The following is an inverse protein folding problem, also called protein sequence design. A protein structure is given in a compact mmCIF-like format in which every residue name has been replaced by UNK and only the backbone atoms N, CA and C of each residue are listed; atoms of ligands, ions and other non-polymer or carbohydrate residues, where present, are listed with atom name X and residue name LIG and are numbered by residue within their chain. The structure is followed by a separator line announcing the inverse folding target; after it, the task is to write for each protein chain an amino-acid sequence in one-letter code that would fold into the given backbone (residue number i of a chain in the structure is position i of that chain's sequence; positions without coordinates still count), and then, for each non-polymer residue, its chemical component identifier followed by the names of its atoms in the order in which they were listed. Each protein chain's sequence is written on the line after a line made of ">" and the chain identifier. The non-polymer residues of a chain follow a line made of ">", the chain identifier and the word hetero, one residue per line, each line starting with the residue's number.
data_IF_788721572797
#
_entry.id   IF_788721572797
#
_cell.length_a   1.000
_cell.length_b   1.000
_cell.length_c   1.000
_cell.angle_alpha   90.00
_cell.angle_beta   90.00
_cell.angle_gamma   90.00
#
_symmetry.space_group_name_H-M   'P 1'
#
loop_
_entity.id
_entity.type
_entity.pdbx_description
1 polymer ?
#
# COMPACT_ATOMS: atom_id res chain seq x y z
N UNK A 1 -5.15 13.55 16.34
CA UNK A 1 -5.43 12.32 15.90
C UNK A 1 -7.10 12.37 15.24
N UNK A 2 -6.78 12.16 13.69
CA UNK A 2 -8.00 11.75 12.95
C UNK A 2 -8.26 10.44 13.37
N UNK A 3 -9.63 9.94 14.07
CA UNK A 3 -10.37 8.96 13.93
C UNK A 3 -10.47 8.46 13.46
N UNK A 4 -11.01 6.95 12.70
CA UNK A 4 -11.72 6.76 11.79
C UNK A 4 -13.07 6.60 12.31
N UNK A 5 -14.17 6.86 11.54
CA UNK A 5 -15.35 7.00 11.62
C UNK A 5 -16.04 6.15 10.96
N UNK A 6 -17.16 5.56 11.42
CA UNK A 6 -17.98 4.89 10.47
C UNK A 6 -18.46 4.57 9.08
N UNK A 7 -18.79 6.06 8.92
CA UNK A 7 -18.63 5.71 7.23
C UNK A 7 -18.17 6.64 6.58
N UNK A 8 -16.45 6.71 6.91
CA UNK A 8 -15.47 7.09 6.33
C UNK A 8 -15.16 5.62 5.52
N UNK A 9 -14.41 6.03 3.91
CA UNK A 9 -14.32 5.19 3.06
C UNK A 9 -12.59 5.18 3.30
N UNK A 10 -11.91 3.54 3.34
CA UNK A 10 -11.30 2.99 3.64
C UNK A 10 -10.59 2.71 2.07
N UNK A 11 -8.91 2.67 2.57
CA UNK A 11 -8.16 2.10 1.34
C UNK A 11 -6.54 1.80 1.78
N UNK A 12 -6.35 0.54 1.32
CA UNK A 12 -4.94 0.08 1.33
C UNK A 12 -4.24 0.40 -0.31
N UNK A 13 -3.05 1.22 0.01
CA UNK A 13 -1.95 0.97 -1.04
C UNK A 13 -0.82 0.49 -1.44
N UNK A 14 -0.91 0.14 -2.24
CA UNK A 14 0.27 -0.96 -2.42
C UNK A 14 1.14 -0.56 -3.75
N UNK A 15 2.20 -0.59 -3.84
CA UNK A 15 3.50 -0.33 -4.45
C UNK A 15 3.31 1.56 -4.07
N UNK A 16 3.23 2.12 -2.75
CA UNK A 16 3.06 3.33 -2.86
C UNK A 16 4.03 4.81 -2.91
N UNK A 17 5.27 4.07 -3.26
CA UNK A 17 6.35 5.15 -3.15
C UNK A 17 6.02 6.18 -2.31
N UNK A 18 6.40 7.65 -2.63
CA UNK A 18 6.22 8.51 -1.15
C UNK A 18 5.48 8.68 -0.93
N UNK A 19 3.88 8.47 -1.62
CA UNK A 19 2.36 8.40 -1.27
C UNK A 19 1.97 9.97 -1.89
N UNK A 20 2.18 9.71 -3.28
CA UNK A 20 1.32 10.72 -4.24
C UNK A 20 0.14 10.47 -4.15
N UNK A 21 -0.58 9.14 -4.51
CA UNK A 21 -1.72 8.85 -4.81
C UNK A 21 -2.24 8.52 -3.43
N UNK A 22 -1.78 8.15 -2.86
CA UNK A 22 -2.74 8.17 -1.01
C UNK A 22 -2.87 9.48 -0.66
N UNK A 23 -2.04 10.27 -0.73
CA UNK A 23 -2.43 12.22 -0.51
C UNK A 23 -3.38 12.08 -1.29
N UNK A 24 -3.85 12.09 -2.59
CA UNK A 24 -5.08 12.92 -3.25
C UNK A 24 -6.07 11.73 -2.95
N UNK A 25 -5.91 10.36 -2.29
CA UNK A 25 -6.86 9.89 -1.89
C UNK A 25 -7.49 10.79 -0.18
N UNK A 26 -6.48 10.92 0.41
CA UNK A 26 -6.72 11.11 1.76
C UNK A 26 -7.29 13.08 1.27
N UNK A 27 -7.28 13.09 0.77
CA UNK A 27 -6.98 14.80 0.75
C UNK A 27 -9.21 14.76 -0.08
N UNK A 28 -9.25 13.85 -0.95
CA UNK A 28 -10.81 13.49 -1.16
C UNK A 28 -11.70 12.20 -0.22
N UNK A 29 -10.78 12.25 1.24
CA UNK A 29 -11.55 11.89 2.25
C UNK A 29 -12.00 10.03 2.58
N UNK A 30 -10.87 9.64 1.69
CA UNK A 30 -10.48 7.95 2.15
C UNK A 30 -9.10 8.15 3.46
N UNK A 31 -9.74 6.90 4.13
CA UNK A 31 -9.00 6.64 5.43
C UNK A 31 -8.01 5.51 5.08
N UNK A 32 -6.11 6.11 5.06
CA UNK A 32 -5.67 4.45 4.74
C UNK A 32 -5.16 3.73 5.89
N UNK A 33 -5.55 2.62 5.57
CA UNK A 33 -5.39 0.95 6.68
C UNK A 33 -4.38 0.64 6.28
N UNK A 34 -3.65 0.58 5.35
CA UNK A 34 -2.17 0.08 5.15
C UNK A 34 -1.31 0.10 4.16
N UNK A 35 -0.12 -0.09 4.00
CA UNK A 35 0.74 1.07 3.00
C UNK A 35 1.77 -0.56 2.65
N UNK A 36 2.05 -0.58 1.41
CA UNK A 36 3.15 -1.40 1.34
C UNK A 36 4.27 -0.76 0.07
N UNK A 37 5.58 -1.01 0.09
CA UNK A 37 6.30 0.01 -0.34
C UNK A 37 7.61 -0.68 -0.29
N UNK A 38 8.18 -1.36 -1.10
CA UNK A 38 9.65 -2.24 -1.59
C UNK A 38 10.88 -0.88 -1.35
N UNK A 39 10.92 -0.25 -1.47
CA UNK A 39 11.68 1.02 -1.25
C UNK A 39 12.04 1.45 0.12
N UNK A 40 13.01 1.65 0.92
CA UNK A 40 12.75 1.78 2.08
C UNK A 40 12.82 3.17 2.50
N UNK A 41 13.59 4.05 1.81
CA UNK A 41 13.40 5.49 1.80
C UNK A 41 12.48 5.81 1.66
N UNK A 42 11.56 5.32 0.17
CA UNK A 42 10.11 6.07 -0.09
C UNK A 42 9.17 5.71 1.15
N UNK A 43 9.47 4.38 1.24
CA UNK A 43 8.50 4.18 2.87
C UNK A 43 8.31 5.13 3.99
N UNK A 44 9.90 5.24 4.47
CA UNK A 44 10.06 6.24 5.40
C UNK A 44 9.27 7.64 5.40
N UNK A 45 10.00 8.22 3.53
CA UNK A 45 9.36 9.28 2.98
C UNK A 45 7.47 9.41 3.41
N UNK A 46 7.16 8.46 3.04
CA UNK A 46 5.47 8.14 3.45
C UNK A 46 5.15 8.08 4.17
N UNK A 47 5.59 7.16 5.68
CA UNK A 47 5.18 6.86 6.91
C UNK A 47 5.42 8.66 7.75
N UNK A 48 6.52 9.80 7.58
CA UNK A 48 7.01 10.85 8.43
C UNK A 48 5.75 11.33 7.88
N UNK A 49 5.33 11.83 6.46
CA UNK A 49 4.39 12.73 6.61
C UNK A 49 3.10 12.15 6.67
N UNK A 50 3.01 11.02 7.40
CA UNK A 50 1.61 10.65 8.14
C UNK A 50 2.35 10.48 9.50
N UNK A 51 2.66 10.27 9.93
CA UNK A 51 3.55 10.32 11.58
C UNK A 51 1.96 11.00 12.72
N UNK A 52 1.92 12.05 12.32
CA UNK A 52 1.11 12.92 13.13
C UNK A 52 -0.61 12.40 12.47
N UNK A 53 -1.10 12.28 11.63
CA UNK A 53 -2.34 12.25 11.59
C UNK A 53 -2.04 10.31 11.42
N UNK A 54 -1.94 9.69 11.00
CA UNK A 54 -1.94 8.46 11.33
C UNK A 54 -0.76 7.28 11.89
N UNK A 55 -0.78 7.63 13.07
CA UNK A 55 0.36 7.25 13.42
C UNK A 55 0.36 5.55 13.57
N UNK A 56 -0.60 4.65 13.18
CA UNK A 56 -1.16 3.51 12.71
C UNK A 56 -0.22 3.09 11.78
N UNK A 57 -0.02 3.78 10.68
CA UNK A 57 0.93 2.99 9.73
C UNK A 57 2.37 2.67 9.90
N UNK A 58 2.64 3.68 10.52
CA UNK A 58 4.06 3.25 11.43
C UNK A 58 4.19 1.96 12.30
N UNK A 59 3.26 2.10 13.00
CA UNK A 59 3.45 1.40 14.75
C UNK A 59 3.04 -0.08 14.16
N UNK A 60 1.95 -0.47 12.84
CA UNK A 60 1.99 -2.14 12.89
C UNK A 60 1.20 -2.02 11.27
N UNK A 61 0.99 -1.24 10.23
CA UNK A 61 0.31 -1.29 9.48
C UNK A 61 0.87 -0.57 7.87
N UNK A 62 2.66 -1.15 8.14
CA UNK A 62 2.78 -1.63 6.58
C UNK A 62 4.02 -2.86 6.09
N UNK A 63 3.93 -2.80 5.09
CA UNK A 63 5.61 -3.49 4.59
C UNK A 63 5.86 -3.20 3.40
N UNK A 64 7.54 -4.10 3.37
CA UNK A 64 8.17 -3.44 2.48
C UNK A 64 8.08 -4.41 1.12
N UNK A 65 8.09 -5.79 1.49
CA UNK A 65 7.43 -7.35 0.58
C UNK A 65 6.12 -7.31 0.30
N UNK A 66 6.07 -6.87 -1.12
CA UNK A 66 4.41 -7.32 -1.73
C UNK A 66 3.99 -8.67 -1.82
N UNK A 67 5.53 -9.21 -1.45
CA UNK A 67 4.83 -11.14 -1.58
C UNK A 67 4.62 -11.45 0.02
N UNK A 68 4.53 -10.64 0.83
CA UNK A 68 3.99 -10.53 2.36
C UNK A 68 2.56 -10.46 2.16
N UNK A 69 2.04 -9.58 1.30
CA UNK A 69 0.18 -9.60 1.05
C UNK A 69 -0.37 -10.55 0.18
N UNK A 70 0.43 -11.00 -0.76
CA UNK A 70 0.19 -12.08 -1.54
C UNK A 70 0.29 -13.51 -1.12
N UNK A 71 1.21 -13.95 -0.67
CA UNK A 71 1.62 -15.46 -1.18
C UNK A 71 1.82 -15.38 0.89
N UNK A 72 1.92 -14.68 2.00
CA UNK A 72 1.32 -15.21 3.32
C UNK A 72 -0.36 -15.54 3.25
N UNK A 73 -0.84 -16.73 3.41
CA UNK A 73 -2.10 -16.94 3.66
C UNK A 73 -2.58 -16.54 5.52
N UNK A 74 -3.99 -16.25 5.07
CA UNK A 74 -4.40 -15.61 6.03
C UNK A 74 -4.11 -14.34 6.46
N UNK A 75 -3.26 -13.33 5.49
CA UNK A 75 -2.58 -12.29 5.56
C UNK A 75 -3.93 -11.32 5.80
N UNK A 76 -5.12 -11.21 5.03
CA UNK A 76 -6.11 -10.28 4.80
C UNK A 76 -6.86 -10.39 6.33
N UNK A 77 -6.87 -11.85 6.97
CA UNK A 77 -7.51 -12.40 7.72
C UNK A 77 -7.34 -11.56 9.35
N UNK A 78 -5.93 -11.74 9.00
CA UNK A 78 -4.61 -10.85 10.37
C UNK A 78 -5.06 -9.45 10.08
N UNK A 79 -4.61 -8.55 9.35
CA UNK A 79 -4.30 -7.76 8.72
C UNK A 79 -6.36 -6.81 9.77
N UNK A 80 -7.60 -7.93 9.14
CA UNK A 80 -8.87 -7.05 9.94
C UNK A 80 -8.45 -7.56 10.96
N UNK A 81 -8.41 -8.31 12.02
CA UNK A 81 -8.08 -8.70 13.30
C UNK A 81 -7.26 -7.59 14.25
N UNK A 82 -5.80 -7.21 13.16
CA UNK A 82 -5.36 -6.00 13.76
C UNK A 82 -6.26 -4.89 13.77
N UNK A 83 -6.82 -4.48 12.44
CA UNK A 83 -7.31 -3.23 12.14
C UNK A 83 -8.46 -2.93 13.37
N UNK A 84 -9.17 -4.17 13.41
CA UNK A 84 -10.88 -4.33 14.76
C UNK A 84 -10.12 -4.22 16.21
N UNK A 85 -9.07 -4.43 16.34
CA UNK A 85 -8.39 -4.16 17.61
C UNK A 85 -7.78 -2.69 17.56
N UNK A 86 -7.44 -2.28 16.75
CA UNK A 86 -6.92 -0.91 16.43
C UNK A 86 -8.15 0.09 16.45
N UNK A 87 -8.82 -0.17 15.92
CA UNK A 87 -9.96 1.03 15.83
C UNK A 87 -11.04 0.55 16.83
N UNK A 88 -11.15 -0.32 17.30
CA UNK A 88 -12.67 -0.89 17.97
C UNK A 88 -13.86 -0.48 16.63
N UNK A 89 -13.18 -1.73 15.92
CA UNK A 89 -14.68 -2.01 14.50
C UNK A 89 -14.67 -2.97 14.01
N UNK A 90 -15.83 -3.79 13.32
CA UNK A 90 -15.89 -4.50 12.67
C UNK A 90 -15.29 -4.84 11.36
N UNK A 91 -14.15 -5.03 10.63
CA UNK A 91 -13.85 -4.89 9.81
C UNK A 91 -13.98 -6.10 8.84
N UNK A 92 -14.78 -6.98 8.03
CA UNK A 92 -14.86 -7.97 7.71
C UNK A 92 -14.07 -7.30 5.98
N UNK A 93 -14.14 -8.97 5.19
CA UNK A 93 -13.42 -9.01 3.96
C UNK A 93 -13.60 -7.93 2.82
N UNK A 94 -14.74 -7.37 2.64
CA UNK A 94 -15.58 -6.69 1.62
C UNK A 94 -15.62 -5.22 2.76
N UNK A 95 -15.23 -4.95 3.86
CA UNK A 95 -14.79 -3.07 4.61
C UNK A 95 -14.11 -2.39 3.93
N UNK A 96 -13.20 -2.83 3.18
CA UNK A 96 -11.84 -2.07 2.36
C UNK A 96 -12.64 -1.59 0.89
N UNK A 97 -12.83 -0.28 0.88
CA UNK A 97 -13.31 0.71 -0.01
C UNK A 97 -13.08 0.16 -1.39
N UNK A 98 -11.31 0.37 -1.02
CA UNK A 98 -10.31 0.77 -2.00
C UNK A 98 -8.86 -0.01 -1.86
N UNK A 99 -8.78 -0.86 -2.84
CA UNK A 99 -6.90 -1.41 -3.35
C UNK A 99 -6.67 -0.51 -4.23
N UNK A 100 -5.50 0.37 -4.11
CA UNK A 100 -4.80 1.04 -5.04
C UNK A 100 -3.44 0.96 -5.01
N UNK A 101 -2.75 1.35 -5.91
CA UNK A 101 -1.10 1.26 -6.19
C UNK A 101 -0.90 1.54 -7.83
N UNK A 102 0.39 1.92 -7.72
CA UNK A 102 0.70 1.99 -9.12
C UNK A 102 2.18 1.02 -9.45
N UNK A 103 1.97 -0.27 -10.01
CA UNK A 103 3.04 -0.84 -9.74
C UNK A 103 3.71 -0.90 -10.49
N UNK A 104 5.19 -1.02 -10.81
CA UNK A 104 6.53 -0.86 -11.84
C UNK A 104 6.07 -1.26 -13.05
N UNK A 105 6.31 -0.37 -13.91
CA UNK A 105 5.87 -0.69 -15.13
C UNK A 105 7.09 -0.40 -16.34
N UNK A 106 8.00 0.02 -16.20
CA UNK A 106 9.07 0.01 -16.55
C UNK A 106 10.16 -1.52 -17.51
N UNK A 107 9.53 -2.29 -17.53
CA UNK A 107 9.36 -3.65 -18.26
C UNK A 107 8.52 -3.60 -19.51
N UNK A 108 7.41 -2.84 -19.09
CA UNK A 108 6.27 -3.29 -20.03
C UNK A 108 5.46 -1.98 -20.82
N UNK A 109 6.33 -0.88 -19.94
CA UNK A 109 5.59 0.68 -20.84
C UNK A 109 6.38 0.98 -21.98
N UNK A 110 5.78 0.93 -22.98
CA UNK A 110 6.28 1.70 -24.37
C UNK A 110 7.19 3.12 -24.40
N UNK A 111 6.92 3.98 -23.22
CA UNK A 111 7.57 4.81 -22.76
C UNK A 111 9.01 4.07 -21.77
N UNK A 112 8.35 3.46 -21.06
CA UNK A 112 9.49 2.69 -20.74
C UNK A 112 11.34 2.28 -20.95
N UNK A 113 12.56 2.40 -20.45
CA UNK A 113 13.91 2.24 -20.65
C UNK A 113 13.57 1.17 -21.80
N UNK A 114 14.30 1.58 -22.94
CA UNK A 114 14.81 0.75 -23.72
C UNK A 114 15.74 -0.25 -23.49
N UNK A 115 16.50 -0.57 -22.71
CA UNK A 115 17.49 -1.60 -21.93
C UNK A 115 16.60 -2.58 -22.05
N UNK A 116 15.42 -2.84 -21.55
CA UNK A 116 14.84 -3.61 -21.95
C UNK A 116 14.58 -4.59 -22.69
N UNK A 117 15.07 -4.62 -24.17
CA UNK A 117 14.92 -4.77 -25.18
C UNK A 117 16.46 -5.93 -25.19
N UNK A 118 17.36 -5.07 -24.55
CA UNK A 118 18.82 -5.94 -24.56
C UNK A 118 18.80 -7.34 -23.51
N UNK A 119 17.53 -6.82 -22.64
CA UNK A 119 17.57 -8.27 -21.04
C UNK A 119 16.42 -9.07 -21.51
N UNK A 120 16.69 -9.74 -21.17
CA UNK A 120 15.52 -11.08 -20.99
C UNK A 120 14.37 -10.57 -19.94
N UNK A 121 13.31 -10.10 -20.55
CA UNK A 121 12.05 -9.34 -19.73
C UNK A 121 11.84 -10.29 -18.21
N UNK A 122 12.17 -11.57 -18.54
CA UNK A 122 11.47 -12.60 -16.78
C UNK A 122 12.99 -11.93 -16.39
N UNK A 123 14.16 -11.55 -16.41
CA UNK A 123 15.00 -11.20 -15.52
C UNK A 123 15.23 -9.68 -14.78
N UNK A 124 14.44 -9.02 -15.22
CA UNK A 124 14.00 -7.58 -14.54
C UNK A 124 12.89 -7.80 -13.48
N UNK A 125 13.51 -7.40 -12.09
CA UNK A 125 13.04 -7.51 -11.11
C UNK A 125 11.44 -6.83 -10.82
N UNK A 126 11.04 -5.75 -11.57
CA UNK A 126 9.63 -5.84 -12.22
C UNK A 126 8.32 -6.11 -12.75
N UNK A 127 9.61 -7.29 -13.30
CA UNK A 127 8.37 -8.09 -14.21
C UNK A 127 7.94 -9.55 -13.54
N UNK A 128 8.75 -9.65 -12.06
CA UNK A 128 8.42 -10.32 -11.66
C UNK A 128 6.66 -10.25 -10.25
N UNK A 129 6.45 -8.90 -10.22
CA UNK A 129 5.84 -8.73 -9.79
C UNK A 129 4.62 -8.72 -10.24
N UNK A 130 4.34 -9.21 -11.81
CA UNK A 130 3.12 -10.01 -12.24
C UNK A 130 2.84 -10.84 -12.46
#
# INVERSE_FOLDING_TARGET
>A
MPKLKANDLTFIDLFAGCGGLSLGLEQAGFFPLYVNELNKDALETYLINRDKHYPHLREHFYSNDIKDVIYKRNFFNNLFKDLNSTFGRDFKKDSVDLVAGGPPCQGFSGIGIRRSYSVDKKQLPSNHLF
#
